data_IF_274987292841
#
_entry.id   IF_274987292841
#
_cell.length_a   1.000
_cell.length_b   1.000
_cell.length_c   1.000
_cell.angle_alpha   90.00
_cell.angle_beta   90.00
_cell.angle_gamma   90.00
#
_symmetry.space_group_name_H-M   'P 1'
#
loop_
_entity.id
_entity.type
_entity.pdbx_description
1 polymer ?
#
# COMPACT_ATOMS: atom_id res chain seq x y z
N UNK A 1 8.64 11.07 21.68
CA UNK A 1 8.04 12.06 20.72
C UNK A 1 9.04 12.37 19.33
N UNK A 2 10.16 12.09 19.41
CA UNK A 2 10.84 12.07 17.73
C UNK A 2 11.05 10.53 17.18
N UNK A 3 10.79 9.95 17.23
CA UNK A 3 10.44 8.60 16.85
C UNK A 3 8.81 8.88 16.24
N UNK A 4 7.84 9.27 16.71
CA UNK A 4 6.81 9.24 16.24
C UNK A 4 6.66 10.37 14.62
N UNK A 5 7.49 11.54 14.34
CA UNK A 5 7.74 12.14 13.55
C UNK A 5 7.91 11.57 12.26
N UNK A 6 9.36 10.62 12.63
CA UNK A 6 9.36 10.20 11.82
C UNK A 6 8.47 9.23 10.83
N UNK A 7 7.81 8.56 11.81
CA UNK A 7 7.14 7.34 11.31
C UNK A 7 6.00 7.96 10.51
N UNK A 8 4.92 9.51 10.97
CA UNK A 8 4.48 10.11 10.26
C UNK A 8 4.49 10.58 9.10
N UNK A 9 6.06 11.24 8.79
CA UNK A 9 6.53 12.04 7.97
C UNK A 9 6.67 10.57 6.81
N UNK A 10 7.07 9.32 7.22
CA UNK A 10 7.44 8.51 6.54
C UNK A 10 5.81 7.83 5.73
N UNK A 11 5.01 7.65 6.47
CA UNK A 11 3.48 7.57 5.81
C UNK A 11 2.95 8.89 5.19
N UNK A 12 2.98 10.08 4.84
CA UNK A 12 2.26 11.30 4.48
C UNK A 12 3.14 10.44 2.69
N UNK A 13 4.72 10.58 3.06
CA UNK A 13 5.50 10.75 1.80
C UNK A 13 5.14 9.22 0.93
N UNK A 14 4.47 7.79 1.60
CA UNK A 14 3.75 6.55 1.20
C UNK A 14 2.65 6.68 0.72
N UNK A 15 1.79 7.94 1.15
CA UNK A 15 0.03 8.12 0.44
C UNK A 15 0.23 9.64 -0.34
N UNK A 16 1.02 10.14 -0.79
CA UNK A 16 1.28 11.03 -1.54
C UNK A 16 1.90 9.88 -2.81
N UNK A 17 2.98 9.34 -2.39
CA UNK A 17 3.90 8.87 -3.98
C UNK A 17 2.94 7.86 -4.22
N UNK A 18 1.77 7.01 -3.63
CA UNK A 18 0.81 6.10 -3.92
C UNK A 18 -0.39 6.84 -4.24
N UNK A 19 -0.68 7.75 -3.93
CA UNK A 19 -1.71 8.08 -4.46
C UNK A 19 -1.63 8.58 -6.00
N UNK A 20 -0.59 8.97 -6.35
CA UNK A 20 -0.32 9.72 -7.35
C UNK A 20 0.10 8.81 -8.60
N UNK A 21 0.88 7.14 -7.93
CA UNK A 21 0.79 6.47 -8.88
C UNK A 21 0.20 5.39 -9.40
N UNK A 22 -1.72 5.90 -9.00
CA UNK A 22 -3.04 5.04 -9.81
C UNK A 22 -2.57 5.82 -10.88
N UNK A 23 -2.50 7.29 -11.37
CA UNK A 23 -2.30 7.68 -12.75
C UNK A 23 -1.14 7.52 -13.48
N UNK A 24 -0.04 7.67 -13.17
CA UNK A 24 1.12 7.12 -13.47
C UNK A 24 1.33 5.66 -14.00
N UNK A 25 0.46 4.60 -13.03
CA UNK A 25 0.50 3.23 -13.46
C UNK A 25 -0.53 3.26 -15.06
N UNK A 26 -1.01 3.65 -14.58
CA UNK A 26 -2.16 3.59 -15.74
C UNK A 26 -1.54 4.35 -17.36
N UNK A 27 -0.89 5.18 -17.08
CA UNK A 27 0.01 5.77 -18.47
C UNK A 27 1.55 4.89 -18.52
N UNK A 28 1.32 3.63 -18.19
CA UNK A 28 2.48 3.11 -17.88
C UNK A 28 2.19 1.74 -18.88
N UNK A 29 0.72 1.09 -18.09
CA UNK A 29 -0.07 -0.07 -18.94
C UNK A 29 -0.57 0.16 -19.99
N UNK A 30 -0.72 1.87 -19.91
CA UNK A 30 -1.23 1.70 -21.95
C UNK A 30 -0.11 1.83 -23.05
N UNK A 31 1.17 1.60 -22.76
CA UNK A 31 2.01 1.24 -23.41
C UNK A 31 2.75 0.14 -23.04
N UNK A 32 2.83 -0.11 -22.10
CA UNK A 32 3.38 -1.66 -21.95
C UNK A 32 2.20 -2.91 -21.48
N UNK A 33 2.21 -4.08 -21.44
CA UNK A 33 1.67 -4.88 -21.21
C UNK A 33 1.38 -4.94 -19.41
N UNK A 34 1.01 -5.47 -18.70
CA UNK A 34 0.93 -5.24 -17.33
C UNK A 34 2.12 -5.88 -16.53
N UNK A 35 2.65 -7.06 -17.43
CA UNK A 35 3.41 -8.03 -17.22
C UNK A 35 4.88 -7.50 -17.28
N UNK A 36 5.03 -6.71 -18.51
CA UNK A 36 6.23 -6.21 -18.96
C UNK A 36 6.49 -4.76 -17.98
N UNK A 37 5.32 -3.97 -17.19
CA UNK A 37 5.51 -2.91 -16.83
C UNK A 37 5.71 -3.22 -15.43
N UNK A 38 5.43 -4.43 -15.03
CA UNK A 38 5.76 -4.66 -13.65
C UNK A 38 6.92 -5.54 -13.25
N UNK A 39 7.39 -6.29 -14.67
CA UNK A 39 8.74 -6.90 -14.72
C UNK A 39 10.00 -5.45 -14.51
N UNK A 40 9.44 -4.85 -15.45
CA UNK A 40 10.94 -3.64 -15.86
C UNK A 40 10.98 -2.75 -14.36
N UNK A 41 10.08 -2.41 -14.05
CA UNK A 41 9.64 -1.93 -12.83
C UNK A 41 10.75 -2.14 -11.48
N UNK A 42 10.31 -3.87 -11.67
CA UNK A 42 11.09 -4.72 -10.14
C UNK A 42 12.67 -4.86 -10.48
N UNK A 43 12.75 -4.76 -11.80
CA UNK A 43 14.27 -5.33 -11.84
C UNK A 43 14.89 -4.13 -12.25
N UNK A 44 14.35 -2.72 -12.28
CA UNK A 44 14.88 -1.30 -12.36
C UNK A 44 15.38 -1.41 -10.56
N UNK A 45 14.14 -1.55 -9.36
CA UNK A 45 14.01 -1.79 -8.37
C UNK A 45 15.66 -2.58 -8.15
N UNK A 46 15.48 -3.35 -8.31
CA UNK A 46 16.34 -4.47 -7.71
C UNK A 46 18.04 -4.12 -8.22
N UNK A 47 18.39 -3.61 -9.47
CA UNK A 47 19.45 -2.85 -10.04
C UNK A 47 19.91 -2.01 -9.01
N UNK A 48 18.61 -0.68 -8.88
CA UNK A 48 18.94 0.43 -8.07
C UNK A 48 19.50 0.34 -6.79
N UNK A 49 18.73 -0.88 -5.83
CA UNK A 49 19.04 -1.47 -4.65
C UNK A 49 20.46 -2.03 -4.33
N UNK A 50 20.81 -2.74 -5.23
CA UNK A 50 21.70 -4.00 -5.41
C UNK A 50 23.15 -3.54 -4.49
N UNK A 51 23.69 -1.96 -3.96
CA UNK A 51 24.29 -2.34 -3.19
C UNK A 51 23.75 -2.59 -1.51
N UNK A 52 22.51 -1.83 -1.42
CA UNK A 52 22.17 -2.37 -0.13
C UNK A 52 21.69 -4.16 -0.07
N UNK A 53 21.60 -4.69 -0.92
CA UNK A 53 20.90 -6.02 -1.22
C UNK A 53 22.65 -7.04 -1.04
N UNK A 54 23.48 -6.45 -1.45
CA UNK A 54 24.25 -7.28 -1.56
C UNK A 54 24.98 -7.01 -0.10
N UNK A 55 24.80 -6.03 0.49
CA UNK A 55 25.26 -5.91 1.96
C UNK A 55 24.84 -6.47 2.99
N UNK A 56 23.78 -6.84 2.72
CA UNK A 56 22.43 -7.31 3.61
C UNK A 56 21.91 -8.26 3.20
N UNK A 57 22.54 -9.65 3.93
CA UNK A 57 21.63 -10.72 3.21
C UNK A 57 20.71 -11.50 4.23
N UNK A 58 19.14 -12.06 4.26
CA UNK A 58 18.79 -12.94 5.27
C UNK A 58 19.37 -13.72 5.80
N UNK A 59 18.78 -14.16 7.07
CA UNK A 59 19.88 -14.72 7.80
C UNK A 59 19.04 -16.09 8.19
N UNK A 60 19.36 -17.19 7.91
CA UNK A 60 18.70 -18.75 7.77
C UNK A 60 17.19 -18.71 7.09
N UNK A 61 16.70 -19.89 7.25
CA UNK A 61 15.72 -20.51 5.96
C UNK A 61 14.61 -19.94 6.16
N UNK A 62 14.20 -19.50 7.59
CA UNK A 62 12.94 -18.84 7.76
C UNK A 62 13.00 -17.84 6.43
N UNK A 63 14.16 -16.79 7.20
CA UNK A 63 14.07 -15.50 6.47
C UNK A 63 13.89 -15.74 4.96
N UNK A 64 14.82 -16.48 4.48
CA UNK A 64 14.73 -16.24 3.02
C UNK A 64 13.27 -17.23 2.98
N UNK A 65 12.47 -18.03 3.34
CA UNK A 65 10.99 -18.25 3.04
C UNK A 65 10.23 -16.66 3.09
N UNK A 66 10.58 -16.05 4.08
CA UNK A 66 9.60 -15.20 4.17
C UNK A 66 10.13 -13.72 3.14
N UNK A 67 11.32 -13.47 1.92
CA UNK A 67 11.45 -12.98 1.50
C UNK A 67 10.94 -13.61 0.06
N UNK A 68 11.05 -14.89 0.11
CA UNK A 68 10.31 -15.70 -1.06
C UNK A 68 9.10 -15.26 -1.28
N UNK A 69 8.40 -15.26 0.01
CA UNK A 69 7.11 -15.20 0.36
C UNK A 69 6.49 -14.12 -0.60
N UNK A 70 7.13 -13.10 0.05
CA UNK A 70 6.79 -11.90 0.18
C UNK A 70 7.34 -11.56 -0.99
N UNK A 71 8.29 -11.49 -2.15
CA UNK A 71 8.70 -11.35 -3.37
C UNK A 71 7.13 -12.02 -4.58
N UNK A 72 7.27 -13.00 -3.87
CA UNK A 72 5.91 -14.22 -5.18
C UNK A 72 4.58 -13.23 -4.84
N UNK A 73 4.37 -12.93 -3.73
CA UNK A 73 2.88 -12.58 -3.11
C UNK A 73 2.86 -10.64 -3.21
N UNK A 74 3.70 -10.39 -2.78
CA UNK A 74 3.55 -8.58 -2.73
C UNK A 74 4.20 -7.83 -4.19
N UNK A 75 4.71 -8.61 -4.74
CA UNK A 75 5.63 -8.35 -6.30
C UNK A 75 4.93 -8.87 -7.18
N UNK A 76 5.08 -10.15 -7.70
CA UNK A 76 5.03 -10.82 -8.49
C UNK A 76 3.25 -10.92 -8.57
N UNK A 77 2.68 -11.98 -7.61
CA UNK A 77 1.06 -11.77 -7.79
C UNK A 77 0.47 -10.86 -7.43
N UNK A 78 0.16 -9.27 -6.62
CA UNK A 78 0.01 -8.02 -6.44
C UNK A 78 0.13 -7.45 -7.63
N UNK A 79 1.12 -7.17 -7.47
CA UNK A 79 1.64 -5.78 -8.76
C UNK A 79 0.56 -6.07 -10.22
N UNK A 80 0.88 -7.52 -10.40
CA UNK A 80 0.23 -7.81 -11.95
C UNK A 80 -0.84 -7.94 -11.60
N UNK A 81 -1.95 -8.14 -10.69
CA UNK A 81 -3.20 -7.93 -10.75
C UNK A 81 -4.01 -6.71 -10.78
N UNK A 82 -2.55 -6.13 -9.85
CA UNK A 82 -3.06 -4.62 -9.91
C UNK A 82 -3.13 -3.59 -11.00
N UNK A 83 -1.94 -3.51 -12.16
CA UNK A 83 -1.88 -3.26 -12.80
C UNK A 83 -2.21 -4.13 -14.32
N UNK A 84 -2.55 -4.98 -14.21
CA UNK A 84 -3.76 -5.89 -15.11
C UNK A 84 -5.54 -4.76 -14.78
N UNK A 85 -5.73 -4.97 -13.32
CA UNK A 85 -7.29 -4.08 -13.43
C UNK A 85 -7.20 -2.34 -13.68
N UNK A 86 -5.86 -2.20 -13.80
CA UNK A 86 -5.92 -0.77 -13.75
C UNK A 86 -6.33 -0.83 -15.81
N UNK A 87 -5.57 -1.63 -16.41
CA UNK A 87 -5.72 -1.35 -17.90
C UNK A 87 -7.12 -2.09 -18.55
N UNK A 88 -7.95 -2.57 -17.52
CA UNK A 88 -9.07 -3.51 -17.88
C UNK A 88 -10.59 -2.37 -17.28
N UNK A 89 -10.33 -1.95 -16.21
CA UNK A 89 -11.31 -0.81 -15.38
C UNK A 89 -10.75 0.41 -15.15
N UNK A 90 -11.59 1.49 -14.73
CA UNK A 90 -11.55 2.80 -13.93
C UNK A 90 -10.02 2.72 -13.28
N UNK A 91 -9.37 3.58 -13.02
CA UNK A 91 -8.73 3.84 -11.78
C UNK A 91 -9.46 4.30 -10.76
N UNK A 92 -10.58 4.47 -10.61
CA UNK A 92 -11.64 5.30 -9.43
C UNK A 92 -12.24 3.51 -8.87
N UNK A 93 -12.37 2.76 -10.01
CA UNK A 93 -12.78 1.72 -9.58
C UNK A 93 -11.68 0.49 -8.79
N UNK A 94 -10.37 0.33 -9.64
CA UNK A 94 -10.06 -0.07 -9.12
C UNK A 94 -9.35 0.70 -7.33
N UNK A 95 -9.13 1.75 -7.55
CA UNK A 95 -9.03 2.54 -5.85
C UNK A 95 -10.11 2.15 -4.86
N UNK A 96 -11.23 2.66 -5.07
CA UNK A 96 -12.48 1.70 -3.99
C UNK A 96 -12.22 0.65 -4.01
N UNK A 97 -12.48 -0.58 -4.59
CA UNK A 97 -12.06 -2.22 -4.74
C UNK A 97 -10.59 -2.33 -3.78
N UNK A 98 -9.76 -1.56 -4.42
CA UNK A 98 -8.43 -2.00 -3.36
C UNK A 98 -8.55 -1.15 -2.08
N UNK A 99 -9.19 -0.33 -1.87
CA UNK A 99 -9.75 0.18 -0.22
C UNK A 99 -10.56 -0.69 0.48
N UNK A 100 -10.62 -2.21 -0.01
CA UNK A 100 -11.33 -3.29 0.44
C UNK A 100 -9.90 -4.03 1.73
N UNK A 101 -8.34 -3.40 1.03
CA UNK A 101 -7.46 -4.48 1.62
C UNK A 101 -7.19 -4.19 3.37
N UNK A 102 -7.61 -2.77 3.66
CA UNK A 102 -7.45 -3.03 5.16
C UNK A 102 -8.56 -3.57 6.01
N UNK A 103 -9.68 -3.74 5.54
CA UNK A 103 -10.55 -4.71 6.15
C UNK A 103 -10.66 -5.86 5.57
N UNK A 104 -9.86 -6.34 5.10
CA UNK A 104 -9.41 -7.53 4.66
C UNK A 104 -8.60 -8.09 5.54
N UNK A 105 -7.02 -7.16 6.17
CA UNK A 105 -6.31 -7.49 6.75
C UNK A 105 -6.56 -7.75 7.92
N UNK A 106 -7.94 -6.45 8.65
CA UNK A 106 -8.21 -6.90 9.97
C UNK A 106 -9.35 -7.65 10.33
N UNK A 107 -9.72 -8.72 9.41
CA UNK A 107 -10.37 -9.18 9.43
C UNK A 107 -9.56 -10.78 9.54
N UNK A 108 -8.95 -11.12 8.76
CA UNK A 108 -7.70 -11.73 8.89
C UNK A 108 -7.37 -11.80 10.47
N UNK A 109 -6.56 -11.01 10.61
CA UNK A 109 -6.16 -10.45 12.11
C UNK A 109 -7.16 -11.23 13.47
N UNK A 110 -8.74 -10.81 13.15
CA UNK A 110 -9.74 -10.67 14.09
C UNK A 110 -10.07 -12.37 14.15
N UNK A 111 -9.98 -13.08 12.74
CA UNK A 111 -10.60 -14.40 12.20
C UNK A 111 -9.52 -15.40 12.46
N UNK A 112 -8.94 -15.38 12.13
CA UNK A 112 -7.48 -16.37 11.81
C UNK A 112 -6.35 -15.90 13.13
N UNK A 113 -6.04 -14.96 13.21
CA UNK A 113 -4.92 -14.48 14.24
C UNK A 113 -5.67 -14.40 15.71
N UNK A 114 -7.10 -14.38 15.54
CA UNK A 114 -7.68 -14.77 17.02
C UNK A 114 -7.18 -13.11 18.05
N UNK A 115 -6.68 -11.52 17.34
CA UNK A 115 -6.36 -10.64 17.84
C UNK A 115 -7.67 -10.06 18.15
N UNK A 116 -7.68 -9.46 19.44
CA UNK A 116 -9.00 -8.96 20.14
C UNK A 116 -8.94 -7.61 19.21
N UNK A 117 -9.73 -7.10 19.38
CA UNK A 117 -9.00 -5.58 18.09
C UNK A 117 -10.35 -4.63 18.81
N UNK A 118 -10.20 -3.32 19.53
CA UNK A 118 -11.61 -2.48 20.60
C UNK A 118 -12.47 -1.97 19.04
N UNK A 119 -13.65 -1.94 19.54
CA UNK A 119 -14.70 -1.63 18.76
C UNK A 119 -14.26 -0.25 17.90
N UNK A 120 -13.30 0.62 18.02
CA UNK A 120 -13.13 1.69 17.84
C UNK A 120 -12.27 1.82 16.68
N UNK A 121 -11.81 0.95 16.47
CA UNK A 121 -11.07 0.00 14.84
C UNK A 121 -11.70 -0.11 13.92
N UNK A 122 -13.21 -0.89 14.28
CA UNK A 122 -14.28 -1.57 13.74
C UNK A 122 -15.19 -0.39 12.55
N UNK A 123 -15.15 0.93 13.96
CA UNK A 123 -16.14 1.91 13.46
C UNK A 123 -15.55 3.38 12.72
N UNK A 124 -14.15 3.11 13.17
CA UNK A 124 -13.28 3.91 12.17
C UNK A 124 -12.75 3.41 10.29
N UNK A 125 -12.86 2.20 10.90
CA UNK A 125 -12.53 1.12 9.38
C UNK A 125 -13.83 1.46 8.65
N UNK A 126 -15.02 1.79 8.86
CA UNK A 126 -16.32 0.96 8.90
C UNK A 126 -16.61 3.10 7.68
N UNK A 127 -16.22 4.28 8.98
CA UNK A 127 -16.36 4.87 8.40
C UNK A 127 -15.63 5.54 7.33
N UNK A 128 -14.35 5.45 7.53
CA UNK A 128 -13.19 5.27 5.95
C UNK A 128 -13.82 4.99 4.98
N UNK A 129 -13.92 3.27 4.96
CA UNK A 129 -14.84 2.88 4.02
C UNK A 129 -15.58 3.67 3.01
N UNK A 130 -16.70 3.90 4.06
CA UNK A 130 -17.91 4.65 3.45
C UNK A 130 -17.17 6.26 2.71
N UNK A 131 -16.35 6.86 3.19
CA UNK A 131 -15.72 8.22 2.63
C UNK A 131 -14.71 8.06 1.64
N UNK A 132 -14.64 6.53 1.50
CA UNK A 132 -14.29 5.91 -0.04
C UNK A 132 -14.96 5.75 -0.97
N UNK A 133 -15.96 5.16 -0.66
CA UNK A 133 -17.51 5.29 -1.26
C UNK A 133 -18.05 5.94 -1.89
N UNK A 134 -18.61 7.18 -1.44
CA UNK A 134 -18.50 8.33 -1.62
C UNK A 134 -17.55 9.39 -2.53
N UNK A 135 -16.09 9.23 -2.47
CA UNK A 135 -15.18 9.69 -3.63
C UNK A 135 -15.24 9.15 -4.56
N UNK A 136 -15.37 7.81 -4.57
CA UNK A 136 -15.38 6.84 -5.65
C UNK A 136 -17.08 6.74 -6.64
N UNK A 137 -17.98 7.35 -6.22
CA UNK A 137 -19.57 7.45 -6.68
C UNK A 137 -19.77 8.09 -7.98
N UNK A 138 -18.83 9.01 -8.52
CA UNK A 138 -19.14 9.42 -9.35
C UNK A 138 -18.44 9.02 -10.73
N UNK A 139 -17.59 7.66 -10.63
CA UNK A 139 -16.83 7.03 -10.98
C UNK A 139 -17.30 5.61 -11.34
N UNK A 140 -18.14 5.14 -10.66
CA UNK A 140 -18.31 3.64 -10.51
C UNK A 140 -19.14 3.10 -11.82
N UNK A 141 -19.40 4.49 -12.81
CA UNK A 141 -20.29 4.01 -14.00
C UNK A 141 -19.52 3.99 -15.08
N UNK A 142 -19.17 2.50 -15.22
CA UNK A 142 -18.73 2.57 -16.70
C UNK A 142 -17.00 1.64 -16.49
N UNK A 143 -16.70 0.49 -16.01
CA UNK A 143 -15.55 -0.39 -15.57
C UNK A 143 -16.39 -1.71 -16.20
N UNK A 144 -15.19 -2.55 -16.80
CA UNK A 144 -15.00 -3.91 -17.20
C UNK A 144 -15.31 -5.08 -15.94
N UNK A 145 -16.06 -5.74 -15.59
CA UNK A 145 -16.06 -6.98 -14.65
C UNK A 145 -15.20 -7.46 -14.19
N UNK A 146 -14.26 -7.66 -15.42
CA UNK A 146 -12.54 -8.77 -14.70
C UNK A 146 -12.21 -8.02 -14.19
N UNK A 147 -11.77 -6.59 -14.90
CA UNK A 147 -10.93 -5.31 -14.22
C UNK A 147 -11.26 -5.44 -12.32
N UNK A 148 -12.77 -5.11 -12.42
CA UNK A 148 -12.96 -5.36 -10.89
C UNK A 148 -12.50 -6.71 -9.77
N UNK A 149 -12.61 -7.84 -10.86
CA UNK A 149 -12.28 -9.32 -10.32
C UNK A 149 -10.70 -8.93 -9.83
N UNK A 150 -9.85 -8.51 -11.04
CA UNK A 150 -8.64 -8.39 -10.96
C UNK A 150 -8.23 -7.32 -9.68
N UNK A 151 -8.48 -6.64 -9.31
CA UNK A 151 -8.79 -5.55 -8.39
C UNK A 151 -8.98 -6.22 -7.18
N UNK A 152 -10.10 -6.87 -6.97
CA UNK A 152 -10.32 -6.96 -5.56
C UNK A 152 -9.53 -7.94 -5.06
N UNK A 153 -8.55 -9.17 -5.99
CA UNK A 153 -7.32 -9.71 -6.02
C UNK A 153 -6.45 -9.00 -6.00
N UNK A 154 -6.02 -8.01 -6.79
CA UNK A 154 -4.64 -7.07 -5.53
C UNK A 154 -5.28 -7.29 -4.33
N UNK A 155 -6.40 -6.28 -4.04
CA UNK A 155 -6.74 -5.87 -2.48
C UNK A 155 -6.40 -7.12 -1.64
N UNK A 156 -6.87 -8.57 -1.93
CA UNK A 156 -6.39 -9.43 -0.95
C UNK A 156 -4.94 -10.15 -1.20
N UNK A 157 -4.36 -10.16 -2.42
CA UNK A 157 -2.69 -10.33 -2.29
C UNK A 157 -2.09 -9.32 -1.31
N UNK A 158 -2.22 -8.15 -1.45
CA UNK A 158 -2.17 -6.76 -0.75
C UNK A 158 -1.99 -7.01 0.60
N UNK A 159 -3.19 -7.59 1.02
CA UNK A 159 -3.85 -7.71 2.22
C UNK A 159 -2.30 -8.91 2.78
N UNK A 160 -2.56 -9.80 2.51
CA UNK A 160 -1.80 -10.63 2.13
C UNK A 160 0.06 -10.58 2.18
N UNK A 161 0.38 -10.02 1.21
CA UNK A 161 1.23 -9.16 1.98
C UNK A 161 1.66 -8.76 3.02
N UNK A 162 0.76 -7.71 3.61
CA UNK A 162 1.17 -6.45 4.81
C UNK A 162 1.29 -7.93 5.95
N UNK A 163 0.01 -8.74 5.97
CA UNK A 163 0.27 -9.89 6.76
C UNK A 163 1.42 -11.11 7.39
N UNK A 164 2.16 -11.29 5.76
CA UNK A 164 3.54 -12.00 5.48
C UNK A 164 4.35 -11.40 6.40
N UNK A 165 4.52 -9.68 5.87
CA UNK A 165 5.56 -9.25 6.33
C UNK A 165 5.57 -9.08 7.84
N UNK A 166 4.55 -8.41 8.34
CA UNK A 166 3.82 -8.83 10.00
C UNK A 166 4.73 -10.23 10.70
N UNK A 167 4.12 -10.99 9.63
CA UNK A 167 4.69 -12.39 10.34
C UNK A 167 5.72 -12.89 10.67
N UNK A 168 6.47 -12.51 9.08
CA UNK A 168 8.05 -13.33 8.78
C UNK A 168 8.81 -11.90 9.84
N UNK A 169 8.66 -10.74 9.99
CA UNK A 169 9.80 -9.61 10.29
C UNK A 169 11.00 -9.90 10.33
N UNK A 170 11.70 -10.10 8.95
CA UNK A 170 12.93 -10.00 8.51
C UNK A 170 13.82 -9.48 8.89
N UNK A 171 14.80 -10.01 9.71
CA UNK A 171 16.09 -8.78 10.01
C UNK A 171 17.00 -7.80 8.97
N UNK A 172 16.43 -7.83 7.91
CA UNK A 172 16.94 -7.15 6.50
C UNK A 172 15.31 -6.19 6.32
N UNK A 173 15.66 -5.01 6.31
CA UNK A 173 14.97 -4.03 6.48
C UNK A 173 14.68 -2.68 5.48
N UNK A 174 14.12 -1.86 4.76
CA UNK A 174 14.42 -0.42 4.20
C UNK A 174 14.55 -1.34 2.48
N UNK A 175 16.22 -0.60 1.88
CA UNK A 175 16.38 -0.78 0.59
C UNK A 175 16.58 -1.91 0.64
N UNK A 176 17.66 -3.08 1.49
CA UNK A 176 17.75 -3.53 1.02
C UNK A 176 16.75 -5.17 1.14
N UNK A 177 15.47 -5.00 1.95
CA UNK A 177 14.81 -5.67 1.41
C UNK A 177 14.01 -5.74 0.54
N UNK A 178 13.33 -4.38 0.01
CA UNK A 178 12.55 -4.16 -1.30
C UNK A 178 13.60 -4.70 -2.06
N UNK A 179 15.04 -4.82 -2.24
CA UNK A 179 15.83 -5.03 -3.67
C UNK A 179 15.55 -6.82 -3.53
N UNK A 180 15.53 -7.47 -2.47
CA UNK A 180 15.05 -8.72 -2.50
C UNK A 180 14.15 -9.28 -2.99
N UNK A 181 12.90 -8.33 -1.92
CA UNK A 181 11.33 -8.86 -2.73
C UNK A 181 11.78 -8.54 -3.89
N UNK A 182 11.98 -7.14 -5.06
CA UNK A 182 11.90 -6.85 -5.89
C UNK A 182 12.55 -7.81 -6.68
N UNK A 183 13.72 -8.58 -6.52
CA UNK A 183 14.61 -9.41 -7.37
C UNK A 183 13.59 -10.64 -7.62
N UNK A 184 13.13 -11.19 -6.47
CA UNK A 184 12.62 -12.65 -6.29
C UNK A 184 11.09 -12.22 -7.12
N UNK A 185 10.14 -11.42 -7.20
CA UNK A 185 9.16 -11.07 -7.97
C UNK A 185 9.61 -10.71 -9.10
N UNK A 186 10.57 -10.42 -9.29
CA UNK A 186 10.79 -10.26 -11.00
C UNK A 186 10.78 -11.04 -11.31
N UNK A 187 11.88 -12.24 -10.77
CA UNK A 187 12.22 -13.93 -11.42
C UNK A 187 10.81 -14.51 -11.40
N UNK A 188 9.44 -14.24 -10.56
CA UNK A 188 8.81 -14.97 -10.34
C UNK A 188 7.84 -14.58 -11.58
N UNK A 189 7.68 -13.33 -12.27
CA UNK A 189 7.17 -12.85 -14.06
C UNK A 189 7.92 -13.06 -15.15
N UNK A 190 9.51 -13.51 -14.76
CA UNK A 190 10.07 -13.69 -15.83
C UNK A 190 9.38 -14.95 -17.14
N UNK A 191 8.67 -15.91 -16.32
CA UNK A 191 8.37 -16.58 -17.70
C UNK A 191 7.33 -15.92 -18.68
N UNK A 192 6.55 -15.05 -18.13
CA UNK A 192 5.30 -14.20 -18.66
C UNK A 192 5.98 -12.54 -19.68
N UNK A 193 7.34 -12.31 -19.86
CA UNK A 193 7.61 -10.87 -19.89
C UNK A 193 8.19 -10.87 -21.54
N UNK A 194 7.41 -10.37 -21.89
CA UNK A 194 8.38 -9.61 -23.43
C UNK A 194 9.33 -8.95 -23.57
N UNK A 195 10.52 -9.20 -23.38
CA UNK A 195 11.80 -8.51 -23.44
C UNK A 195 11.74 -7.28 -24.63
N UNK A 196 11.51 -7.66 -25.89
CA UNK A 196 11.49 -6.65 -27.08
C UNK A 196 10.45 -5.40 -26.28
N UNK A 197 9.58 -5.51 -25.33
CA UNK A 197 8.25 -4.30 -25.09
C UNK A 197 8.99 -3.01 -24.79
N UNK A 198 9.77 -2.46 -23.67
CA UNK A 198 10.34 -1.66 -23.99
C UNK A 198 10.98 -0.71 -24.76
N UNK A 199 11.86 -1.53 -25.66
CA UNK A 199 12.32 -0.60 -26.83
C UNK A 199 11.16 -0.66 -28.04
N UNK A 200 9.66 -1.48 -27.69
CA UNK A 200 9.24 -1.17 -28.91
C UNK A 200 8.27 -0.19 -28.56
N UNK A 201 7.90 0.04 -27.16
CA UNK A 201 7.05 1.38 -26.78
C UNK A 201 7.56 2.61 -26.75
N UNK A 202 9.10 2.74 -27.04
CA UNK A 202 9.74 3.93 -27.34
C UNK A 202 10.06 4.86 -25.71
N UNK A 203 10.69 5.85 -25.64
CA UNK A 203 10.56 6.83 -24.66
C UNK A 203 9.91 7.22 -23.75
N UNK A 204 8.52 7.29 -24.19
CA UNK A 204 7.44 7.78 -23.19
C UNK A 204 7.14 6.70 -22.06
N UNK A 205 8.00 5.67 -21.78
CA UNK A 205 7.32 4.37 -20.71
C UNK A 205 8.73 4.51 -19.92
N UNK A 206 9.80 5.51 -19.90
CA UNK A 206 10.94 5.75 -18.86
C UNK A 206 10.09 6.64 -17.91
N UNK A 207 9.47 7.45 -18.34
CA UNK A 207 9.35 9.02 -16.88
C UNK A 207 8.14 7.60 -16.10
N UNK A 208 7.42 7.06 -16.16
CA UNK A 208 6.00 5.91 -15.80
C UNK A 208 6.63 4.92 -15.01
N UNK A 209 8.14 4.29 -15.57
CA UNK A 209 8.67 3.40 -14.81
C UNK A 209 9.73 4.12 -13.71
N UNK A 210 10.49 4.95 -14.10
CA UNK A 210 11.46 5.91 -13.18
C UNK A 210 10.62 6.28 -11.69
N UNK A 211 9.39 6.85 -11.87
CA UNK A 211 9.02 7.19 -10.74
C UNK A 211 8.37 6.56 -10.16
N UNK A 212 7.81 5.05 -10.73
CA UNK A 212 7.22 3.87 -9.81
C UNK A 212 8.53 3.67 -9.09
N UNK A 213 9.36 2.69 -9.87
CA UNK A 213 10.93 2.67 -9.26
C UNK A 213 11.13 3.69 -8.06
N UNK A 214 11.55 4.51 -8.17
CA UNK A 214 12.43 5.41 -7.31
C UNK A 214 10.94 5.77 -6.12
N UNK A 215 10.08 6.63 -6.70
CA UNK A 215 8.98 7.19 -5.26
C UNK A 215 8.10 5.90 -4.74
N UNK A 216 7.49 5.22 -6.04
CA UNK A 216 6.31 4.19 -5.36
C UNK A 216 6.72 2.78 -4.62
N UNK A 217 8.61 2.15 -5.54
CA UNK A 217 8.86 1.02 -4.87
C UNK A 217 9.86 1.32 -3.97
N UNK A 218 11.66 1.93 -4.82
CA UNK A 218 12.45 2.15 -3.62
C UNK A 218 11.87 3.09 -2.57
N UNK A 219 11.64 4.15 -2.49
CA UNK A 219 11.02 4.60 -1.58
C UNK A 219 9.91 4.55 -0.46
N UNK A 220 8.72 4.23 -1.27
CA UNK A 220 7.19 3.64 -0.21
C UNK A 220 7.17 2.44 -0.27
N UNK A 221 7.64 1.05 -1.03
CA UNK A 221 7.53 0.11 -0.29
C UNK A 221 8.83 -0.05 0.99
N UNK A 222 9.92 0.51 0.58
CA UNK A 222 10.87 0.54 1.80
C UNK A 222 10.21 1.37 3.38
N UNK A 223 9.77 2.33 3.05
CA UNK A 223 8.59 2.71 3.91
C UNK A 223 7.22 2.25 4.62
N UNK A 224 6.75 1.62 3.55
CA UNK A 224 6.05 0.60 4.38
C UNK A 224 6.33 -0.63 5.25
N UNK A 225 6.94 -1.39 5.03
CA UNK A 225 7.96 -2.64 5.66
C UNK A 225 8.20 -1.83 6.89
N UNK A 226 8.54 -0.96 7.01
CA UNK A 226 9.57 -0.26 8.53
C UNK A 226 8.08 0.57 9.11
N UNK A 227 7.03 1.07 8.28
CA UNK A 227 5.64 1.25 9.47
C UNK A 227 5.09 -0.59 9.46
N UNK A 228 5.29 -1.55 8.75
CA UNK A 228 4.65 -2.52 9.26
C UNK A 228 5.24 -3.40 10.57
N UNK A 229 6.61 -3.24 10.77
CA UNK A 229 7.33 -3.35 11.05
C UNK A 229 7.16 -2.78 12.96
N UNK A 230 6.60 -1.47 12.51
CA UNK A 230 6.88 -0.48 13.75
C UNK A 230 5.36 -0.79 14.50
N UNK A 231 3.80 -0.67 13.34
CA UNK A 231 2.90 -0.36 14.08
C UNK A 231 2.01 -1.82 13.77
N UNK A 232 2.40 -2.57 12.95
CA UNK A 232 1.77 -4.09 12.62
C UNK A 232 1.11 -3.87 11.30
N UNK A 233 0.64 -4.89 10.86
CA UNK A 233 -0.11 -4.77 9.70
C UNK A 233 -1.51 -4.38 9.58
N UNK A 234 -2.09 -4.26 10.55
CA UNK A 234 -3.59 -3.87 10.86
C UNK A 234 -3.14 -1.98 10.58
N UNK A 235 -2.48 -1.85 11.84
CA UNK A 235 -2.56 -0.14 11.63
C UNK A 235 -1.90 0.85 10.67
N UNK A 236 -0.92 -0.14 9.90
CA UNK A 236 0.02 0.80 8.61
C UNK A 236 -1.28 0.39 7.49
N UNK A 237 -1.65 -0.38 7.69
CA UNK A 237 -3.18 -0.94 6.27
C UNK A 237 -4.28 0.68 6.77
N UNK A 238 -4.59 0.02 7.67
CA UNK A 238 -5.66 1.54 7.75
C UNK A 238 -5.32 3.36 7.26
N UNK A 239 -4.04 3.47 7.43
CA UNK A 239 -3.09 4.52 7.17
C UNK A 239 -3.38 4.41 5.37
N UNK A 240 -3.34 3.43 4.50
CA UNK A 240 -3.86 3.61 3.42
C UNK A 240 -4.78 4.55 3.09
N UNK A 241 -6.46 3.99 3.87
CA UNK A 241 -7.41 4.93 3.39
C UNK A 241 -7.43 6.20 2.69
N UNK A 242 -6.41 7.06 3.05
CA UNK A 242 -5.86 8.12 2.82
C UNK A 242 -5.75 8.39 1.30
N UNK A 243 -4.77 7.08 0.69
CA UNK A 243 -4.67 7.21 -0.51
C UNK A 243 -5.30 7.95 -1.51
N UNK A 244 -6.96 7.45 -1.54
CA UNK A 244 -8.19 7.96 -2.28
C UNK A 244 -7.94 9.16 -2.08
N UNK A 245 -8.09 10.29 -1.10
CA UNK A 245 -8.18 11.62 -1.43
C UNK A 245 -6.94 12.38 -1.97
N UNK A 246 -5.55 11.80 -1.87
CA UNK A 246 -4.51 12.65 -2.65
C UNK A 246 -4.60 11.74 -3.92
N UNK A 247 -5.46 11.08 -4.32
CA UNK A 247 -5.65 10.75 -5.67
C UNK A 247 -6.79 11.40 -6.35
N UNK A 248 -7.80 11.90 -5.73
CA UNK A 248 -8.96 12.86 -5.97
C UNK A 248 -8.52 14.17 -6.43
N UNK A 249 -7.15 14.74 -4.70
CA UNK A 249 -6.71 15.78 -5.05
C UNK A 249 -5.84 16.18 -6.64
N UNK A 250 -5.29 14.98 -6.75
CA UNK A 250 -4.19 14.72 -7.79
C UNK A 250 -4.87 14.84 -9.10
N UNK A 251 -6.07 14.23 -9.26
CA UNK A 251 -7.38 14.18 -10.26
C UNK A 251 -7.54 16.31 -10.81
N UNK A 252 -8.19 16.40 -9.57
CA UNK A 252 -8.28 17.84 -9.63
C UNK A 252 -6.73 18.63 -9.84
N UNK A 253 -6.40 18.32 -9.71
CA UNK A 253 -4.76 19.31 -10.31
C UNK A 253 -4.41 19.24 -11.32
N UNK A 254 -4.19 17.72 -11.52
CA UNK A 254 -3.71 17.38 -12.91
C UNK A 254 -4.40 17.15 -14.41
N UNK A 255 -6.02 16.81 -13.80
CA UNK A 255 -6.77 16.22 -14.89
C UNK A 255 -7.45 16.88 -14.97
N UNK A 256 -8.03 18.17 -14.27
CA UNK A 256 -8.87 19.21 -14.44
C UNK A 256 -10.23 18.38 -13.72
N UNK A 257 -10.26 17.70 -12.83
CA UNK A 257 -11.35 16.68 -12.19
C UNK A 257 -12.20 17.89 -11.44
N UNK A 258 -13.88 18.01 -11.39
CA UNK A 258 -14.43 18.97 -10.00
C UNK A 258 -14.44 17.95 -9.33
N UNK A 259 -13.95 18.80 -7.90
CA UNK A 259 -14.20 18.12 -6.70
C UNK A 259 -15.58 18.44 -6.19
N UNK A 260 -16.47 17.82 -6.23
CA UNK A 260 -17.78 18.70 -5.46
C UNK A 260 -17.90 18.28 -4.05
N UNK A 261 -19.14 18.79 -3.43
CA UNK A 261 -19.33 18.66 -1.85
C UNK A 261 -19.49 17.17 -1.56
N UNK A 262 -19.84 15.88 -2.49
CA UNK A 262 -20.56 14.66 -1.85
C UNK A 262 -18.83 14.46 -1.64
N UNK A 263 -17.51 14.96 -2.90
CA UNK A 263 -16.14 14.13 -2.51
C UNK A 263 -15.45 14.99 -0.94
N UNK A 264 -15.72 16.30 -0.83
CA UNK A 264 -15.79 17.13 0.81
C UNK A 264 -16.06 15.87 1.76
N UNK A 265 -17.18 15.47 1.41
CA UNK A 265 -18.11 14.88 2.71
C UNK A 265 -17.13 13.64 2.61
N UNK A 266 -16.96 13.32 1.89
CA UNK A 266 -15.54 11.54 1.89
C UNK A 266 -14.44 11.82 2.20
N UNK A 267 -14.05 13.21 1.81
CA UNK A 267 -12.94 13.31 2.29
C UNK A 267 -13.00 13.49 3.98
N UNK A 268 -13.54 14.09 4.16
CA UNK A 268 -13.60 14.51 5.95
C UNK A 268 -14.16 13.13 6.51
N UNK A 269 -14.93 11.96 6.15
CA UNK A 269 -15.05 10.96 6.66
C UNK A 269 -14.31 9.53 6.77
N UNK A 270 -13.46 10.25 5.40
CA UNK A 270 -12.12 8.84 5.75
C UNK A 270 -11.11 9.53 7.02
N UNK A 271 -10.67 10.90 6.75
CA UNK A 271 -9.61 11.57 7.83
C UNK A 271 -10.13 11.27 9.12
N UNK A 272 -11.48 11.38 9.43
CA UNK A 272 -12.30 11.62 11.06
C UNK A 272 -12.14 9.58 11.16
N UNK A 273 -12.54 8.71 10.05
CA UNK A 273 -12.56 7.39 10.25
C UNK A 273 -10.97 6.95 10.60
N UNK A 274 -9.56 7.46 10.10
CA UNK A 274 -8.69 7.12 10.28
C UNK A 274 -8.29 7.31 11.70
N UNK A 275 -8.58 8.88 12.10
CA UNK A 275 -8.22 9.30 13.65
C UNK A 275 -9.34 8.61 14.39
N UNK A 276 -9.67 7.86 14.39
CA UNK A 276 -10.86 6.90 15.23
C UNK A 276 -10.66 6.16 15.35
N UNK A 277 -10.19 5.31 14.03
CA UNK A 277 -9.36 3.90 14.36
C UNK A 277 -8.14 4.02 15.01
N UNK A 278 -7.74 4.76 14.77
CA UNK A 278 -5.99 5.38 15.40
C UNK A 278 -6.32 5.25 16.78
N UNK A 279 -6.89 5.40 17.70
CA UNK A 279 -7.42 6.36 19.26
C UNK A 279 -6.94 7.26 19.25
N UNK A 280 -6.54 8.03 18.81
CA UNK A 280 -6.06 9.53 19.10
C UNK A 280 -7.32 10.36 19.46
N UNK A 281 -8.28 10.47 19.42
CA UNK A 281 -9.45 11.12 20.15
C UNK A 281 -9.99 10.61 21.65
N UNK A 282 -9.19 9.21 21.50
CA UNK A 282 -9.75 8.55 22.92
C UNK A 282 -8.25 8.51 24.47
N UNK A 283 -7.27 9.05 23.72
CA UNK A 283 -5.80 9.53 24.34
C UNK A 283 -5.96 10.72 24.66
N UNK A 284 -6.89 11.03 24.26
CA UNK A 284 -6.93 12.84 25.03
C UNK A 284 -7.98 12.83 26.04
N UNK A 285 -8.86 12.28 26.52
CA UNK A 285 -9.70 11.53 27.59
C UNK A 285 -9.21 10.84 28.97
N UNK A 286 -7.89 10.22 28.23
CA UNK A 286 -7.63 9.51 29.30
C UNK A 286 -5.99 10.49 29.83
N UNK A 287 -6.93 11.48 30.95
CA UNK A 287 -5.71 12.41 31.58
C UNK A 287 -4.37 11.68 32.40
N UNK A 288 -3.46 12.31 32.86
CA UNK A 288 -1.98 11.60 33.14
C UNK A 288 -2.73 10.65 34.77
N UNK A 289 -2.47 9.33 34.59
CA UNK A 289 -2.17 8.44 35.55
C UNK A 289 -2.03 8.83 36.76
N UNK A 290 -2.98 9.34 37.62
CA UNK A 290 -1.89 9.64 38.90
C UNK A 290 -1.46 8.52 39.22
N UNK A 291 0.06 8.88 39.92
CA UNK A 291 1.01 7.55 40.63
C UNK A 291 0.23 7.04 41.47
N UNK A 292 -0.23 5.80 41.65
CA UNK A 292 -0.33 5.33 42.93
C UNK A 292 0.13 6.42 44.67
N UNK A 293 -0.56 6.24 44.97
CA UNK A 293 -0.29 7.10 46.37
C UNK A 293 0.76 5.63 46.98
N UNK A 294 2.00 6.45 47.08
CA UNK A 294 2.37 5.67 48.39
C UNK A 294 2.22 5.55 49.61
N UNK A 295 1.83 3.84 49.82
CA UNK A 295 1.54 3.41 50.96
C UNK A 295 2.79 4.35 52.07
N UNK A 296 2.04 5.18 52.86
CA UNK A 296 2.74 5.57 53.90
C UNK A 296 2.74 4.12 55.07
N UNK A 297 4.11 3.44 54.97
CA UNK A 297 4.52 2.22 56.22
C UNK A 297 4.72 2.82 57.07
N UNK A 298 3.99 2.66 58.37
CA UNK A 298 3.97 2.82 59.67
C UNK A 298 4.37 1.50 60.06
#
# INVERSE_FOLDING_TARGET
>A
LKSDRRGELGISLIVLSWGINYVVTKIGVAQLSPVDFVFWRFVGTALFALPWTLRKRPRGRREWLGIVVMGLVGVSLYQWLFSTALNLTLSANVAFIFNLSPLLTLLWQRVVQRRVMGQHIWWGAALSFAGVALLARASLHGGGYLGDVFALGAAASWSAFALITDHFRVSVTGLAQTGWISLIGALGLLPFVNFAAPWQAGGSTVWPLLYTIIFVTLMGLSLWQTAVASLGAGRASLMLYIIPLVAAVAGWVFLGERLGILEGVGAVAILAGVAWADGRFMRQKSGPMEPPAAEESV
#
